data_IF_135629842420
#
_entry.id   IF_135629842420
#
_cell.length_a   1.000
_cell.length_b   1.000
_cell.length_c   1.000
_cell.angle_alpha   90.00
_cell.angle_beta   90.00
_cell.angle_gamma   90.00
#
_symmetry.space_group_name_H-M   'P 1'
#
loop_
_entity.id
_entity.type
_entity.pdbx_description
1 polymer ?
#
# COMPACT_ATOMS: atom_id res chain seq x y z
N UNK A 1 -20.25 2.41 -3.27
CA UNK A 1 -19.87 1.22 -3.58
C UNK A 1 -18.89 0.95 -3.34
N UNK A 2 -17.92 0.53 -1.92
CA UNK A 2 -16.70 0.09 -1.85
C UNK A 2 -16.50 -1.11 -1.93
N UNK A 3 -16.29 -1.28 -3.71
CA UNK A 3 -15.74 -2.97 -4.04
C UNK A 3 -14.62 -3.03 -3.52
N UNK A 4 -14.12 -3.33 -2.31
CA UNK A 4 -12.75 -3.50 -2.20
C UNK A 4 -12.51 -4.57 -2.47
N UNK A 5 -11.86 -5.25 -3.94
CA UNK A 5 -11.31 -6.87 -3.56
C UNK A 5 -10.14 -6.88 -2.84
N UNK A 6 -10.49 -8.19 -2.49
CA UNK A 6 -9.46 -9.04 -1.81
C UNK A 6 -8.49 -10.00 -2.84
N UNK A 7 -6.93 -9.11 -3.33
CA UNK A 7 -5.91 -9.92 -3.87
C UNK A 7 -5.64 -10.86 -3.04
N UNK A 8 -5.20 -12.53 -4.06
CA UNK A 8 -4.87 -13.33 -3.47
C UNK A 8 -3.57 -13.52 -4.80
N UNK A 9 -2.65 -13.35 -4.27
CA UNK A 9 -1.38 -13.64 -5.20
C UNK A 9 -0.26 -14.27 -4.70
N UNK A 10 0.14 -15.24 -5.64
CA UNK A 10 1.11 -15.80 -5.04
C UNK A 10 2.58 -15.02 -5.49
N UNK A 11 3.57 -14.68 -4.64
CA UNK A 11 4.79 -13.79 -4.85
C UNK A 11 5.78 -14.80 -5.04
N UNK A 12 7.02 -14.38 -5.52
CA UNK A 12 8.40 -14.82 -5.62
C UNK A 12 8.72 -14.77 -4.58
N UNK A 13 9.51 -16.13 -3.76
CA UNK A 13 10.37 -15.87 -2.49
C UNK A 13 11.17 -14.51 -2.14
N UNK A 14 12.19 -14.57 -3.22
CA UNK A 14 13.06 -13.55 -3.38
C UNK A 14 12.48 -12.01 -3.14
N UNK A 15 11.07 -11.72 -3.74
CA UNK A 15 10.42 -10.64 -3.66
C UNK A 15 9.72 -10.55 -2.07
N UNK A 16 9.31 -11.56 -1.67
CA UNK A 16 8.69 -11.81 -0.07
C UNK A 16 9.87 -11.22 0.80
N UNK A 17 11.02 -11.70 0.25
CA UNK A 17 12.05 -11.54 1.28
C UNK A 17 12.34 -10.06 0.99
N UNK A 18 12.28 -9.36 0.79
CA UNK A 18 12.72 -7.91 -0.06
C UNK A 18 11.90 -7.07 0.47
N UNK A 19 10.48 -7.41 0.56
CA UNK A 19 9.19 -7.04 1.37
C UNK A 19 9.25 -7.44 2.72
N UNK A 20 9.92 -8.13 3.28
CA UNK A 20 10.02 -8.10 5.32
C UNK A 20 10.94 -7.49 5.53
N UNK A 21 11.99 -7.75 4.74
CA UNK A 21 13.37 -6.44 5.23
C UNK A 21 12.90 -5.22 5.03
N UNK A 22 11.77 -4.88 3.98
CA UNK A 22 11.38 -3.48 3.80
C UNK A 22 10.49 -3.01 5.62
N UNK A 23 10.09 -3.72 5.49
CA UNK A 23 8.86 -3.49 6.51
C UNK A 23 9.14 -3.78 7.67
N UNK A 24 10.96 -4.49 7.90
CA UNK A 24 11.41 -4.31 9.20
C UNK A 24 11.96 -2.67 9.29
N UNK A 25 12.93 -2.43 8.36
CA UNK A 25 13.27 -1.19 8.27
C UNK A 25 11.91 0.02 8.81
N UNK A 26 11.05 -0.06 8.51
CA UNK A 26 9.67 0.98 8.45
C UNK A 26 8.66 0.35 9.31
N UNK A 27 8.69 0.21 10.39
CA UNK A 27 7.49 -0.05 11.54
C UNK A 27 6.16 0.68 11.14
N UNK A 28 5.95 1.68 10.15
CA UNK A 28 4.78 2.38 10.03
C UNK A 28 3.98 1.76 9.23
N UNK A 29 4.83 0.62 8.28
CA UNK A 29 4.27 0.08 7.44
C UNK A 29 3.68 -1.19 7.33
N UNK A 30 2.73 -1.57 6.59
CA UNK A 30 2.28 -3.02 6.52
C UNK A 30 1.90 -3.21 5.76
N UNK A 31 1.98 -4.71 5.22
CA UNK A 31 2.02 -5.24 3.77
C UNK A 31 1.12 -4.76 2.62
N UNK A 32 -0.25 -4.49 3.07
CA UNK A 32 -1.64 -3.61 2.52
C UNK A 32 -0.75 -2.53 2.22
N UNK A 33 -0.13 -1.61 2.77
CA UNK A 33 -0.03 -0.07 2.69
C UNK A 33 1.04 -0.27 1.32
N UNK A 34 2.30 -1.45 1.78
CA UNK A 34 3.03 -1.52 0.97
C UNK A 34 2.89 -1.82 -0.45
N UNK A 35 1.34 -2.80 -1.19
CA UNK A 35 1.03 -3.19 -1.79
C UNK A 35 -0.06 -1.60 -2.06
N UNK A 36 -0.30 -1.12 -1.59
CA UNK A 36 -1.14 -0.13 -2.32
C UNK A 36 -0.44 0.71 -3.00
N UNK A 37 0.68 0.96 -2.59
CA UNK A 37 1.72 1.81 -2.65
C UNK A 37 2.24 1.19 -3.80
N UNK A 38 2.75 0.30 -4.08
CA UNK A 38 3.68 0.08 -5.56
C UNK A 38 2.61 -0.67 -6.36
N UNK A 39 0.96 -0.46 -6.40
CA UNK A 39 -0.13 -0.60 -7.36
C UNK A 39 -0.27 0.83 -7.74
N UNK A 40 -0.47 1.49 -7.27
CA UNK A 40 -1.00 3.13 -7.24
C UNK A 40 0.33 3.71 -7.81
N UNK A 41 1.63 3.24 -7.42
CA UNK A 41 2.98 3.76 -8.73
C UNK A 41 2.63 3.47 -9.92
N UNK A 42 2.84 1.61 -10.13
CA UNK A 42 2.76 1.41 -11.22
C UNK A 42 1.74 1.77 -12.01
N UNK A 43 0.59 1.94 -11.63
CA UNK A 43 -0.33 2.50 -12.35
C UNK A 43 -0.35 3.87 -13.06
N UNK A 44 0.29 4.64 -12.32
CA UNK A 44 0.88 5.87 -12.17
C UNK A 44 1.70 6.18 -13.26
N UNK A 45 2.40 5.54 -13.54
CA UNK A 45 3.73 5.16 -14.50
C UNK A 45 3.01 4.66 -15.82
N UNK A 46 2.61 3.62 -15.42
CA UNK A 46 2.18 3.02 -17.13
C UNK A 46 1.27 3.27 -17.49
N UNK A 47 0.10 4.12 -17.09
CA UNK A 47 -1.37 4.25 -17.09
C UNK A 47 -1.74 5.70 -17.75
N UNK A 48 -0.52 6.53 -18.02
CA UNK A 48 -0.51 7.99 -18.36
C UNK A 48 -1.49 8.65 -17.29
N UNK A 49 -0.99 9.59 -16.32
CA UNK A 49 -1.49 10.50 -15.63
C UNK A 49 -2.72 10.05 -15.36
N UNK A 50 -2.89 8.96 -14.34
CA UNK A 50 -4.37 8.97 -13.59
C UNK A 50 -4.04 9.63 -12.89
N UNK A 51 -4.68 10.96 -12.36
CA UNK A 51 -4.90 11.35 -11.16
C UNK A 51 -5.32 10.84 -9.71
N UNK A 52 -6.06 9.49 -10.09
CA UNK A 52 -7.11 8.86 -8.86
C UNK A 52 -6.00 7.75 -8.15
N UNK A 53 -4.94 7.30 -9.37
CA UNK A 53 -4.11 6.40 -9.12
C UNK A 53 -2.65 7.32 -7.98
N UNK A 54 -2.68 8.48 -8.74
CA UNK A 54 -1.83 9.24 -7.78
C UNK A 54 -2.28 9.89 -6.28
N UNK A 55 -3.54 10.39 -6.62
CA UNK A 55 -4.12 10.04 -5.43
C UNK A 55 -4.17 9.01 -4.31
N UNK A 56 -4.42 7.82 -4.58
CA UNK A 56 -4.15 6.79 -3.67
C UNK A 56 -2.62 6.48 -3.46
N UNK A 57 -1.82 6.70 -4.11
CA UNK A 57 -0.54 6.81 -3.83
C UNK A 57 -0.11 7.69 -2.52
N UNK A 58 -0.52 9.47 -2.78
CA UNK A 58 -0.25 10.20 -1.92
C UNK A 58 -1.41 9.76 -0.82
N UNK A 59 -2.13 9.34 -0.17
CA UNK A 59 -2.74 9.13 0.46
C UNK A 59 -2.22 7.93 1.38
N UNK A 60 -1.45 6.88 0.48
CA UNK A 60 -0.85 6.00 1.02
C UNK A 60 0.46 6.16 1.82
N UNK A 61 1.51 7.14 1.54
CA UNK A 61 2.46 8.06 2.26
C UNK A 61 2.43 8.72 3.67
N UNK A 62 1.34 9.43 2.88
CA UNK A 62 0.67 10.90 3.96
C UNK A 62 -0.27 10.16 5.21
N UNK A 63 -1.31 9.51 5.03
CA UNK A 63 -2.27 9.30 5.71
C UNK A 63 -2.40 8.25 7.02
N UNK A 64 -1.09 8.77 7.71
CA UNK A 64 -0.93 8.03 8.99
C UNK A 64 -0.77 9.03 9.94
N UNK A 65 -1.95 9.59 10.09
CA UNK A 65 -1.92 10.37 11.55
C UNK A 65 -3.88 10.75 11.16
N UNK A 66 -4.09 9.96 11.98
CA UNK A 66 -5.72 9.93 12.81
C UNK A 66 -6.55 8.89 13.38
N UNK A 67 -6.18 7.77 12.70
CA UNK A 67 -7.07 6.46 12.99
C UNK A 67 -6.30 4.94 13.59
N UNK A 68 -5.76 5.17 14.78
CA UNK A 68 -5.75 3.74 15.78
C UNK A 68 -5.70 3.83 17.19
N UNK A 69 -6.66 5.01 17.58
CA UNK A 69 -7.19 5.68 18.99
C UNK A 69 -8.23 5.70 19.63
N UNK A 70 -9.54 4.95 18.34
CA UNK A 70 -10.73 5.06 18.44
C UNK A 70 -11.26 3.65 18.98
N UNK A 71 -10.32 2.76 18.64
CA UNK A 71 -11.00 1.13 18.63
C UNK A 71 -10.85 0.14 19.80
N UNK A 72 -9.89 0.55 20.66
CA UNK A 72 -10.09 0.19 22.09
C UNK A 72 -10.09 0.17 23.43
N UNK A 73 -11.39 0.33 23.75
CA UNK A 73 -11.94 -0.22 25.34
C UNK A 73 -12.46 1.77 25.70
#
# INVERSE_FOLDING_TARGET
MNSAVSIVAEIPEELHETLKSYLVDHPDWDQDRVFVAALSLFLMQNNGSDRRAARVYLDTLFNRSENRSDRAS
#
